data_IF_647225726410
#
_entry.id   IF_647225726410
#
_cell.length_a   1.000
_cell.length_b   1.000
_cell.length_c   1.000
_cell.angle_alpha   90.00
_cell.angle_beta   90.00
_cell.angle_gamma   90.00
#
_symmetry.space_group_name_H-M   'P 1'
#
loop_
_entity.id
_entity.type
_entity.pdbx_description
1 polymer ?
#
# COMPACT_ATOMS: atom_id res chain seq x y z
N UNK A 1 20.09 -33.73 41.95
CA UNK A 1 19.85 -34.50 40.02
C UNK A 1 18.99 -33.57 39.87
N UNK A 2 18.41 -32.32 39.98
CA UNK A 2 17.34 -31.46 39.73
C UNK A 2 17.43 -30.41 38.71
N UNK A 3 18.88 -29.81 39.05
CA UNK A 3 19.15 -28.48 38.12
C UNK A 3 19.13 -28.72 36.86
N UNK A 4 19.77 -29.91 35.98
CA UNK A 4 19.55 -30.38 34.37
C UNK A 4 18.34 -30.35 33.94
N UNK A 5 17.26 -30.74 34.55
CA UNK A 5 16.02 -30.72 33.85
C UNK A 5 15.13 -29.57 33.42
N UNK A 6 15.44 -27.97 34.21
CA UNK A 6 15.06 -27.22 33.83
C UNK A 6 16.13 -26.70 33.27
N UNK A 7 17.27 -26.37 33.05
CA UNK A 7 17.42 -26.35 31.39
C UNK A 7 17.26 -26.61 29.88
N UNK A 8 16.97 -27.87 30.14
CA UNK A 8 16.06 -28.81 28.91
C UNK A 8 14.99 -28.18 28.55
N UNK A 9 14.34 -27.85 29.56
CA UNK A 9 13.02 -27.17 29.34
C UNK A 9 12.62 -25.91 28.94
N UNK A 10 13.83 -25.00 29.33
CA UNK A 10 13.25 -24.02 28.55
C UNK A 10 14.17 -23.72 27.12
N UNK A 11 15.49 -24.42 27.23
CA UNK A 11 16.40 -24.35 26.10
C UNK A 11 14.83 -25.09 24.56
N UNK A 12 13.99 -25.88 25.42
CA UNK A 12 12.97 -26.40 24.20
C UNK A 12 11.98 -25.36 23.96
N UNK A 13 11.62 -24.85 24.86
CA UNK A 13 10.61 -23.55 24.47
C UNK A 13 11.13 -22.28 23.31
N UNK A 14 12.60 -22.39 23.72
CA UNK A 14 13.05 -21.40 22.50
C UNK A 14 13.08 -21.82 21.11
N UNK A 15 12.86 -22.65 20.88
CA UNK A 15 13.18 -23.41 19.16
C UNK A 15 11.47 -23.46 18.92
N UNK A 16 10.71 -22.92 19.35
CA UNK A 16 9.77 -22.90 18.18
C UNK A 16 9.16 -21.56 17.63
N UNK A 17 10.24 -20.34 17.93
CA UNK A 17 10.28 -19.50 17.08
C UNK A 17 11.18 -19.53 15.59
N UNK A 18 10.26 -20.59 14.88
CA UNK A 18 10.80 -20.22 13.61
C UNK A 18 9.86 -19.05 13.47
N UNK A 19 10.64 -18.14 12.29
CA UNK A 19 10.25 -17.26 11.89
C UNK A 19 9.82 -18.06 10.42
N UNK A 20 8.80 -18.27 10.52
CA UNK A 20 7.73 -18.59 10.09
C UNK A 20 7.68 -17.66 8.80
N UNK A 21 7.67 -17.81 7.23
CA UNK A 21 7.17 -17.00 6.56
C UNK A 21 6.14 -16.19 6.71
N UNK A 22 6.22 -15.03 7.36
CA UNK A 22 4.76 -14.60 7.95
C UNK A 22 4.11 -13.63 6.41
N UNK A 23 3.34 -14.31 5.84
CA UNK A 23 3.09 -13.77 4.71
C UNK A 23 2.66 -12.29 5.39
N UNK A 24 2.53 -10.96 4.34
CA UNK A 24 2.82 -9.66 4.34
C UNK A 24 1.46 -9.71 5.00
N UNK A 25 1.96 -8.93 6.50
CA UNK A 25 0.80 -8.44 7.48
C UNK A 25 -0.26 -7.95 6.29
N UNK A 26 0.43 -6.67 5.86
CA UNK A 26 -0.65 -6.27 4.27
C UNK A 26 -0.67 -6.96 3.02
N UNK A 27 -2.30 -6.57 2.99
CA UNK A 27 -2.82 -7.16 1.66
C UNK A 27 -3.69 -6.09 0.65
N UNK A 28 -4.10 -6.60 -0.42
CA UNK A 28 -5.06 -5.36 -0.83
C UNK A 28 -5.99 -6.56 -0.98
N UNK A 29 -7.54 -5.94 -1.36
CA UNK A 29 -8.71 -6.51 -1.56
C UNK A 29 -9.34 -5.79 -2.77
N UNK A 30 -9.58 -6.43 -3.63
CA UNK A 30 -10.91 -5.72 -5.16
C UNK A 30 -11.80 -4.67 -3.80
N UNK A 31 -11.84 -3.46 -4.17
CA UNK A 31 -13.26 -2.62 -3.41
C UNK A 31 -13.91 -1.96 -4.56
N UNK A 32 -14.71 -2.18 -4.40
CA UNK A 32 -15.74 -1.01 -5.43
C UNK A 32 -15.93 0.78 -4.46
N UNK A 33 -15.20 1.33 -5.54
CA UNK A 33 -14.94 2.65 -5.22
C UNK A 33 -15.88 3.68 -4.93
N UNK A 34 -17.18 3.32 -5.53
CA UNK A 34 -18.03 4.30 -4.62
C UNK A 34 -18.76 4.23 -3.12
N UNK A 35 -18.24 2.80 -2.81
CA UNK A 35 -18.08 2.49 -1.45
C UNK A 35 -17.07 3.25 -0.37
N UNK A 36 -16.49 4.38 -1.13
CA UNK A 36 -15.52 4.49 -0.32
C UNK A 36 -16.68 6.24 0.66
N UNK A 37 -16.43 5.59 2.01
CA UNK A 37 -16.85 7.56 2.62
C UNK A 37 -16.18 8.11 2.50
N UNK A 38 -17.63 9.12 2.76
CA UNK A 38 -17.54 10.79 2.31
C UNK A 38 -16.54 10.84 3.94
N UNK A 39 -15.26 10.90 3.77
CA UNK A 39 -14.69 11.79 4.79
C UNK A 39 -13.51 12.90 4.35
N UNK A 40 -12.55 13.38 5.38
CA UNK A 40 -11.33 13.61 5.20
C UNK A 40 -10.35 12.84 5.15
N UNK A 41 -9.18 12.54 4.45
CA UNK A 41 -8.00 11.38 4.86
C UNK A 41 -7.23 12.29 4.84
N UNK A 42 -5.87 11.74 5.75
CA UNK A 42 -4.75 11.50 5.48
C UNK A 42 -4.17 11.11 4.24
N UNK A 43 -4.04 11.48 3.19
CA UNK A 43 -3.83 11.10 1.85
C UNK A 43 -1.89 10.71 1.53
N UNK A 44 -1.84 9.75 0.72
CA UNK A 44 -0.18 10.06 0.19
C UNK A 44 -0.56 9.66 -1.19
N UNK A 45 0.06 11.17 -2.11
CA UNK A 45 0.05 11.03 -3.44
C UNK A 45 1.49 10.69 -3.65
N UNK A 46 1.18 9.82 -5.08
CA UNK A 46 2.38 9.56 -6.13
C UNK A 46 2.03 10.49 -7.26
N UNK A 47 3.19 10.69 -7.72
CA UNK A 47 3.37 11.61 -9.09
C UNK A 47 4.36 11.27 -9.72
N UNK A 48 4.56 10.21 -11.08
CA UNK A 48 5.92 10.03 -11.30
C UNK A 48 5.45 9.87 -12.86
N UNK A 49 6.82 9.58 -13.70
CA UNK A 49 7.14 9.37 -14.69
C UNK A 49 7.41 10.27 -15.76
N UNK A 50 8.03 9.83 -16.88
CA UNK A 50 7.71 10.88 -18.30
C UNK A 50 6.17 11.71 -18.35
N UNK A 51 6.42 12.74 -18.48
CA UNK A 51 4.89 13.81 -18.00
C UNK A 51 3.61 13.71 -17.20
N UNK A 52 4.34 12.89 -15.82
CA UNK A 52 3.48 13.22 -14.61
C UNK A 52 2.56 12.12 -14.99
N UNK A 53 2.18 10.97 -15.75
CA UNK A 53 1.59 9.82 -16.14
C UNK A 53 1.53 9.04 -15.24
N UNK A 54 2.12 8.74 -14.19
CA UNK A 54 1.67 7.53 -13.21
C UNK A 54 1.60 8.26 -11.66
N UNK A 55 0.20 7.83 -11.42
CA UNK A 55 -0.57 8.23 -10.37
C UNK A 55 -0.77 7.35 -9.37
N UNK A 56 -0.43 7.24 -7.86
CA UNK A 56 -1.21 6.58 -6.86
C UNK A 56 -2.00 7.29 -5.78
N UNK A 57 -2.59 6.87 -5.45
CA UNK A 57 -3.26 7.52 -3.97
C UNK A 57 -3.76 6.26 -2.79
N UNK A 58 -2.67 6.74 -1.96
CA UNK A 58 -3.21 5.93 -0.36
C UNK A 58 -4.45 7.17 0.56
N UNK A 59 -5.40 6.77 0.55
CA UNK A 59 -6.65 7.21 1.63
C UNK A 59 -6.75 6.47 2.67
N UNK A 60 -5.71 7.05 3.94
CA UNK A 60 -5.65 6.59 5.19
C UNK A 60 -6.96 6.64 5.72
N UNK A 61 -7.37 5.44 5.96
CA UNK A 61 -9.25 5.15 6.54
C UNK A 61 -9.00 6.02 7.73
N UNK A 62 -9.62 6.65 8.48
CA UNK A 62 -10.02 7.95 9.47
C UNK A 62 -10.03 7.21 10.55
N UNK A 63 -10.45 5.92 10.63
CA UNK A 63 -10.35 5.12 12.26
C UNK A 63 -9.72 4.00 12.10
N UNK A 64 -8.86 3.95 11.02
CA UNK A 64 -7.54 3.00 11.22
C UNK A 64 -6.70 3.03 12.10
N UNK A 65 -6.05 2.39 13.34
CA UNK A 65 -5.35 2.43 14.16
C UNK A 65 -3.83 2.35 13.37
N UNK A 66 -3.50 2.35 12.12
CA UNK A 66 -2.00 2.20 11.73
C UNK A 66 -1.92 3.45 11.18
N UNK A 67 -0.66 3.68 11.29
CA UNK A 67 0.46 4.66 10.79
C UNK A 67 0.26 4.39 9.38
N UNK A 68 0.48 5.18 8.50
CA UNK A 68 1.36 4.86 7.02
C UNK A 68 2.39 5.73 7.06
N UNK A 69 3.34 5.36 6.20
CA UNK A 69 4.61 6.44 6.04
C UNK A 69 5.13 6.61 4.23
N UNK A 70 5.61 7.29 3.76
CA UNK A 70 6.01 7.28 2.45
C UNK A 70 7.01 6.58 2.48
N UNK A 71 7.35 5.63 1.44
CA UNK A 71 8.82 4.78 0.91
C UNK A 71 9.18 5.04 -0.15
N UNK A 72 8.60 6.59 -0.82
CA UNK A 72 10.06 7.01 -1.82
C UNK A 72 9.49 8.36 -1.78
N UNK A 73 10.46 8.92 -1.90
CA UNK A 73 10.50 10.62 -1.91
C UNK A 73 9.45 11.51 -2.54
N UNK A 74 8.68 10.48 -3.76
CA UNK A 74 7.85 11.23 -4.80
C UNK A 74 6.62 11.18 -4.47
N UNK A 75 6.44 10.54 -3.27
CA UNK A 75 5.15 10.33 -2.65
C UNK A 75 5.35 11.36 -1.13
N UNK A 76 3.72 12.24 -1.62
CA UNK A 76 3.84 13.08 -1.10
C UNK A 76 2.48 13.27 0.21
N UNK A 77 2.46 13.29 1.46
CA UNK A 77 1.28 12.99 2.30
C UNK A 77 0.74 14.31 2.15
N UNK A 78 -0.81 14.62 2.13
CA UNK A 78 -1.16 15.77 2.28
C UNK A 78 -2.74 15.27 3.12
N UNK A 79 -3.60 16.14 2.74
CA UNK A 79 -5.00 16.00 3.36
C UNK A 79 -6.32 16.06 2.37
N UNK A 80 -7.21 15.16 2.35
CA UNK A 80 -7.76 15.51 1.11
C UNK A 80 -9.22 14.63 1.32
N UNK A 81 -10.24 14.64 0.28
CA UNK A 81 -11.31 13.20 0.20
C UNK A 81 -11.55 12.41 -1.10
N UNK A 82 -12.15 12.00 -0.96
CA UNK A 82 -12.41 10.88 -2.26
C UNK A 82 -12.58 11.92 -3.17
N UNK A 83 -12.88 12.55 -3.32
CA UNK A 83 -13.38 13.52 -4.36
C UNK A 83 -11.58 14.74 -4.70
N UNK A 84 -10.83 15.07 -4.30
CA UNK A 84 -9.66 15.35 -3.97
C UNK A 84 -9.10 14.85 -5.02
N UNK A 85 -8.47 13.32 -4.64
CA UNK A 85 -7.91 12.03 -5.11
C UNK A 85 -8.17 11.84 -6.33
N UNK A 86 -9.64 11.86 -6.74
CA UNK A 86 -10.21 11.53 -8.22
C UNK A 86 -10.27 12.35 -9.15
N UNK A 87 -10.17 13.36 -8.62
CA UNK A 87 -9.63 14.74 -9.27
C UNK A 87 -7.74 14.70 -9.42
N UNK A 88 -7.07 14.32 -8.49
CA UNK A 88 -5.75 14.32 -8.84
C UNK A 88 -5.35 13.06 -9.61
N UNK A 89 -6.31 11.87 -9.55
CA UNK A 89 -5.99 10.83 -10.64
C UNK A 89 -6.33 11.03 -11.70
N UNK A 90 -7.36 11.95 -12.73
CA UNK A 90 -7.55 12.24 -13.53
C UNK A 90 -6.99 13.33 -14.47
N UNK A 91 -5.61 13.74 -13.30
CA UNK A 91 -5.14 14.68 -14.56
C UNK A 91 -4.02 13.71 -15.30
N UNK A 92 -3.91 12.69 -15.19
CA UNK A 92 -3.60 11.99 -15.96
C UNK A 92 -4.19 11.41 -17.46
N UNK A 93 -4.05 11.19 -18.47
CA UNK A 93 -4.75 11.04 -20.19
C UNK A 93 -6.15 10.74 -19.78
N UNK A 94 -6.78 11.61 -20.89
CA UNK A 94 -8.24 11.45 -21.35
C UNK A 94 -8.83 9.74 -21.07
N UNK A 95 -7.41 8.62 -21.00
CA UNK A 95 -8.16 7.06 -21.31
C UNK A 95 -8.07 6.54 -20.06
N UNK A 96 -7.07 6.95 -18.96
CA UNK A 96 -6.67 5.91 -17.73
C UNK A 96 -8.40 5.32 -16.98
N UNK A 97 -7.99 4.50 -16.72
CA UNK A 97 -8.83 4.04 -16.09
C UNK A 97 -8.30 3.59 -14.27
N UNK A 98 -9.48 3.47 -13.37
CA UNK A 98 -8.49 3.46 -12.08
C UNK A 98 -8.95 2.39 -11.15
N UNK A 99 -7.92 1.78 -10.66
CA UNK A 99 -8.10 0.16 -10.00
C UNK A 99 -7.91 0.68 -8.61
N UNK A 100 -9.21 0.08 -7.78
CA UNK A 100 -9.72 0.67 -6.40
C UNK A 100 -9.48 -0.45 -5.52
N UNK A 101 -8.48 -0.35 -4.37
CA UNK A 101 -8.62 -1.45 -3.62
C UNK A 101 -8.78 -0.95 -2.24
N UNK A 102 -9.03 -2.03 -1.01
CA UNK A 102 -8.79 -1.97 0.08
C UNK A 102 -7.68 -2.78 0.81
N UNK A 103 -6.72 -1.57 1.69
CA UNK A 103 -5.75 -2.17 2.07
C UNK A 103 -5.99 -2.41 3.56
N UNK A 104 -5.81 -3.55 3.91
CA UNK A 104 -5.60 -4.62 4.55
C UNK A 104 -4.79 -4.50 5.60
N UNK A 105 -4.24 -4.57 6.82
CA UNK A 105 -3.35 -4.99 7.81
C UNK A 105 -3.87 -5.55 8.78
N UNK A 106 -3.35 -7.12 9.19
CA UNK A 106 -3.90 -7.77 10.50
C UNK A 106 -5.41 -7.75 10.11
N UNK A 107 -6.02 -8.21 9.19
CA UNK A 107 -7.39 -8.41 9.00
C UNK A 107 -8.41 -6.65 9.33
N UNK A 108 -7.34 -5.93 9.61
CA UNK A 108 -8.56 -4.46 9.49
C UNK A 108 -7.97 -3.66 8.80
N UNK A 109 -8.59 -2.68 8.51
CA UNK A 109 -8.52 -1.45 7.16
C UNK A 109 -7.41 -0.56 8.16
N UNK A 110 -6.66 -0.13 6.57
CA UNK A 110 -5.68 0.50 6.59
C UNK A 110 -6.34 2.33 5.87
N UNK A 111 -6.70 1.15 4.58
CA UNK A 111 -7.01 2.37 3.51
C UNK A 111 -7.35 1.88 2.52
N UNK A 112 -7.32 2.89 1.05
CA UNK A 112 -8.17 2.43 0.13
C UNK A 112 -6.71 3.31 -0.67
N UNK A 113 -6.55 2.04 -1.93
CA UNK A 113 -5.45 2.17 -2.86
C UNK A 113 -6.56 2.63 -4.00
N UNK A 114 -5.84 3.86 -4.62
CA UNK A 114 -6.15 3.88 -6.17
C UNK A 114 -4.96 4.26 -6.54
N UNK A 115 -4.49 3.41 -7.91
CA UNK A 115 -3.72 2.96 -9.03
C UNK A 115 -4.24 3.32 -10.73
N UNK A 116 -3.54 4.26 -11.04
CA UNK A 116 -4.02 4.70 -12.37
C UNK A 116 -3.29 3.40 -13.17
N UNK A 117 -4.35 3.12 -14.37
CA UNK A 117 -4.05 2.33 -14.97
C UNK A 117 -3.94 3.53 -16.62
N UNK A 118 -2.78 3.83 -17.04
CA UNK A 118 -2.59 4.26 -18.21
C UNK A 118 -3.00 3.05 -19.14
N UNK A 119 -4.06 3.88 -20.51
CA UNK A 119 -4.26 3.36 -21.75
C UNK A 119 -2.83 3.75 -22.62
N UNK A 120 -1.74 3.36 -22.64
CA UNK A 120 -0.72 3.32 -23.54
C UNK A 120 -0.72 2.12 -24.90
N UNK A 121 -2.17 2.22 -25.46
CA UNK A 121 -2.23 1.39 -26.33
C UNK A 121 -2.03 -0.18 -26.29
N UNK A 122 -2.02 -1.54 -26.71
CA UNK A 122 -2.31 -2.52 -26.63
C UNK A 122 -0.78 -3.16 -25.37
N UNK A 123 -0.19 -2.06 -24.74
CA UNK A 123 0.67 -2.28 -23.63
C UNK A 123 -0.04 -2.15 -22.43
N UNK A 124 -0.47 -2.58 -21.29
CA UNK A 124 -1.05 -2.36 -20.20
C UNK A 124 0.39 -1.90 -19.22
N UNK A 125 0.51 -0.65 -19.07
CA UNK A 125 1.89 -0.94 -18.41
C UNK A 125 1.17 -0.31 -16.89
N UNK A 126 1.53 -0.97 -15.88
CA UNK A 126 1.38 -0.74 -14.61
C UNK A 126 2.41 -0.09 -13.35
N UNK A 127 2.32 1.10 -12.80
CA UNK A 127 3.04 1.43 -11.58
C UNK A 127 3.07 -0.02 -10.72
N UNK A 128 3.89 -0.05 -9.90
CA UNK A 128 4.29 -1.13 -8.80
C UNK A 128 3.81 -0.64 -7.60
N UNK A 129 3.02 -0.99 -7.28
CA UNK A 129 2.53 -0.28 -5.96
C UNK A 129 3.29 -1.33 -4.82
N UNK A 130 3.82 -0.83 -3.47
CA UNK A 130 4.54 -2.07 -2.87
C UNK A 130 4.01 -1.43 -1.27
N UNK A 131 3.14 -2.06 -0.59
CA UNK A 131 2.40 -1.63 0.65
C UNK A 131 3.32 -2.91 1.49
N UNK A 132 3.70 -2.79 2.44
CA UNK A 132 4.44 -3.79 3.45
C UNK A 132 4.60 -3.05 4.94
N UNK A 133 4.48 -3.94 6.05
CA UNK A 133 4.36 -3.71 7.03
C UNK A 133 6.03 -3.18 7.18
N UNK A 134 6.16 -2.36 8.69
CA UNK A 134 7.61 -2.59 8.99
C UNK A 134 7.42 -1.50 10.28
N UNK A 135 7.78 -1.89 11.41
CA UNK A 135 7.56 -1.19 12.55
C UNK A 135 6.49 -1.04 13.29
N UNK A 136 5.22 -2.03 12.80
CA UNK A 136 3.42 -1.68 13.08
C UNK A 136 2.87 -0.45 12.35
N UNK A 137 3.66 0.06 11.23
CA UNK A 137 3.48 1.04 10.40
C UNK A 137 3.47 0.04 8.86
N UNK A 138 2.20 0.63 7.82
CA UNK A 138 2.41 0.33 6.39
C UNK A 138 3.18 1.52 5.84
N UNK A 139 4.17 0.94 5.01
CA UNK A 139 5.34 1.70 4.35
C UNK A 139 4.19 1.60 3.00
N UNK A 140 4.42 2.67 2.22
CA UNK A 140 3.25 3.10 0.82
C UNK A 140 4.88 3.73 -0.30
N UNK A 141 4.95 2.78 -0.91
CA UNK A 141 6.42 2.91 -2.25
C UNK A 141 5.63 2.55 -3.52
N UNK A 142 6.38 3.04 -4.33
CA UNK A 142 6.02 2.84 -5.40
C UNK A 142 7.23 2.62 -6.49
N UNK A 143 7.63 1.41 -7.10
CA UNK A 143 8.68 1.61 -7.93
C UNK A 143 7.63 1.64 -9.49
N UNK A 144 8.66 2.51 -10.51
CA UNK A 144 8.63 2.86 -11.80
C UNK A 144 8.61 1.65 -12.60
N UNK A 145 8.07 1.13 -13.29
CA UNK A 145 8.29 0.35 -14.34
C UNK A 145 9.36 1.02 -14.86
N UNK A 146 10.83 0.01 -15.16
CA UNK A 146 12.12 0.59 -15.97
C UNK A 146 11.36 0.31 -17.74
N UNK A 147 11.15 1.01 -18.38
CA UNK A 147 10.93 0.84 -19.64
C UNK A 147 12.13 0.75 -20.35
N UNK A 148 12.38 -0.03 -20.55
CA UNK A 148 13.46 -0.36 -21.82
C UNK A 148 13.29 -0.43 -23.26
N UNK A 149 14.09 0.77 -23.35
CA UNK A 149 13.68 0.52 -24.98
C UNK A 149 14.76 -0.14 -25.80
N UNK A 150 13.56 -1.28 -26.35
CA UNK A 150 14.89 -2.31 -27.47
C UNK A 150 15.30 -1.06 -28.80
#
# INVERSE_FOLDING_TARGET
>A
MKKAFLFALLALLCMTFLPGCVPSAVRTVSFDAQKIPEAKYETFLYEGGQGRRWRAVLLKDPQSPYQVEPGSVLVTPAVGSYADAMEFMNLTFRKSGIRTEQVLMNGKPVGYLMTAIPDIGDQQYWIEVLLYEKQGKVIFDIREPMIYHN
#
